data_IF_846872434053
#
_entry.id   IF_846872434053
#
_cell.length_a   1.000
_cell.length_b   1.000
_cell.length_c   1.000
_cell.angle_alpha   90.00
_cell.angle_beta   90.00
_cell.angle_gamma   90.00
#
_symmetry.space_group_name_H-M   'P 1'
#
loop_
_entity.id
_entity.type
_entity.pdbx_description
1 polymer ?
#
# COMPACT_ATOMS: atom_id res chain seq x y z
N UNK A 1 -54.83 -16.01 -40.18
CA UNK A 1 -53.34 -15.23 -39.80
C UNK A 1 -52.91 -15.16 -38.73
N UNK A 2 -51.67 -16.54 -38.82
CA UNK A 2 -50.91 -16.27 -37.45
C UNK A 2 -49.55 -15.61 -37.78
N UNK A 3 -49.42 -14.79 -36.16
CA UNK A 3 -48.26 -14.00 -36.28
C UNK A 3 -47.19 -14.63 -35.61
N UNK A 4 -46.11 -15.04 -35.90
CA UNK A 4 -45.08 -15.61 -35.60
C UNK A 4 -43.92 -14.18 -34.92
N UNK A 5 -44.50 -14.44 -33.43
CA UNK A 5 -43.10 -13.27 -32.78
C UNK A 5 -41.68 -14.01 -32.92
N UNK A 6 -41.28 -13.12 -33.25
CA UNK A 6 -39.66 -13.53 -33.29
C UNK A 6 -39.07 -12.88 -31.87
N UNK A 7 -38.36 -13.70 -31.00
CA UNK A 7 -37.94 -13.60 -29.85
C UNK A 7 -36.41 -12.87 -30.60
N UNK A 8 -36.23 -11.80 -30.25
CA UNK A 8 -34.64 -11.23 -30.33
C UNK A 8 -33.69 -11.48 -28.80
N UNK A 9 -32.85 -12.71 -28.81
CA UNK A 9 -31.85 -12.61 -28.07
C UNK A 9 -31.27 -12.08 -28.00
N UNK A 10 -31.17 -10.85 -27.20
CA UNK A 10 -29.88 -10.09 -26.94
C UNK A 10 -29.10 -10.80 -25.92
N UNK A 11 -27.80 -10.68 -27.03
CA UNK A 11 -26.23 -11.23 -26.24
C UNK A 11 -25.47 -9.85 -25.21
N UNK A 12 -26.02 -10.01 -24.16
CA UNK A 12 -25.28 -8.63 -23.11
C UNK A 12 -23.81 -9.63 -23.11
N UNK A 13 -23.37 -8.77 -24.04
CA UNK A 13 -21.35 -9.12 -23.86
C UNK A 13 -20.91 -8.45 -22.89
N UNK A 14 -20.81 -8.67 -21.50
CA UNK A 14 -20.08 -8.58 -20.06
C UNK A 14 -18.64 -8.33 -20.51
N UNK A 15 -17.78 -7.54 -20.85
CA UNK A 15 -16.38 -7.55 -21.18
C UNK A 15 -15.77 -7.31 -19.60
N UNK A 16 -15.00 -8.67 -19.52
CA UNK A 16 -14.23 -8.65 -18.19
C UNK A 16 -13.62 -7.48 -17.82
N UNK A 17 -13.81 -6.75 -16.92
CA UNK A 17 -13.24 -5.64 -16.47
C UNK A 17 -11.04 -6.33 -15.81
N UNK A 18 -10.49 -5.93 -17.37
CA UNK A 18 -9.61 -6.48 -17.32
C UNK A 18 -8.32 -5.71 -15.97
N UNK A 19 -8.41 -6.64 -14.89
CA UNK A 19 -7.78 -6.22 -13.55
C UNK A 19 -6.43 -6.08 -13.93
N UNK A 20 -5.51 -4.40 -14.06
CA UNK A 20 -4.26 -4.64 -14.61
C UNK A 20 -2.83 -5.19 -13.84
N UNK A 21 -2.40 -6.16 -14.52
CA UNK A 21 -1.37 -6.27 -13.91
C UNK A 21 -0.30 -5.93 -13.30
N UNK A 22 0.08 -6.85 -12.76
CA UNK A 22 1.71 -5.77 -11.34
C UNK A 22 2.40 -5.58 -12.35
N UNK A 23 3.10 -4.88 -12.33
CA UNK A 23 4.07 -4.47 -13.06
C UNK A 23 5.74 -5.07 -12.26
N UNK A 24 6.24 -6.03 -13.25
CA UNK A 24 7.49 -6.67 -12.47
C UNK A 24 8.50 -5.79 -11.80
N UNK A 25 8.59 -4.69 -12.00
CA UNK A 25 9.71 -3.68 -11.91
C UNK A 25 9.32 -3.26 -10.39
N UNK A 26 8.13 -3.56 -9.97
CA UNK A 26 7.84 -2.68 -8.14
C UNK A 26 8.13 -3.77 -7.59
N UNK A 27 8.43 -4.98 -8.08
CA UNK A 27 9.01 -5.98 -7.57
C UNK A 27 10.82 -5.33 -6.49
N UNK A 28 11.02 -5.77 -5.51
CA UNK A 28 12.05 -5.76 -5.10
C UNK A 28 12.76 -5.06 -3.82
N UNK A 29 14.14 -4.66 -3.32
CA UNK A 29 14.52 -3.85 -2.26
C UNK A 29 14.70 -2.34 -2.87
N UNK A 30 13.96 -1.58 -1.49
CA UNK A 30 14.06 -0.47 -2.00
C UNK A 30 14.40 0.40 -0.96
N UNK A 31 15.06 1.58 -1.26
CA UNK A 31 15.70 2.14 0.11
C UNK A 31 15.42 3.38 0.03
N UNK A 32 15.44 3.96 1.21
CA UNK A 32 14.56 5.82 1.62
C UNK A 32 15.44 6.26 1.35
N UNK A 33 15.11 7.44 0.60
CA UNK A 33 16.10 8.59 0.64
C UNK A 33 15.72 9.63 1.33
N UNK A 34 16.46 9.84 2.80
CA UNK A 34 16.17 10.56 3.59
C UNK A 34 15.66 12.27 3.02
N UNK A 35 17.03 12.60 2.81
CA UNK A 35 17.06 13.83 1.87
C UNK A 35 15.83 14.26 1.11
N UNK A 36 15.24 13.20 0.60
CA UNK A 36 14.37 13.88 -0.34
C UNK A 36 12.64 13.40 -0.02
N UNK A 37 12.43 12.71 1.15
CA UNK A 37 11.63 12.97 2.02
C UNK A 37 10.80 13.11 3.07
N UNK A 38 9.61 12.74 3.34
CA UNK A 38 9.47 13.57 4.60
C UNK A 38 10.24 12.50 6.02
N UNK A 39 10.01 13.35 7.08
CA UNK A 39 11.29 13.27 8.21
C UNK A 39 10.25 11.98 8.91
N UNK A 40 11.47 10.46 8.87
CA UNK A 40 11.18 9.96 9.38
C UNK A 40 11.25 9.95 11.52
N UNK A 41 10.06 10.23 11.73
CA UNK A 41 9.99 10.85 12.85
C UNK A 41 10.72 9.47 14.28
N UNK A 42 11.96 9.69 14.14
CA UNK A 42 13.22 8.71 14.84
C UNK A 42 13.99 7.84 14.23
N UNK A 43 13.31 7.37 13.10
CA UNK A 43 14.36 6.35 12.34
C UNK A 43 14.88 7.16 11.71
N UNK A 44 16.06 5.91 11.66
CA UNK A 44 17.44 6.56 11.00
C UNK A 44 17.43 6.32 9.12
N UNK A 45 16.72 4.85 9.05
CA UNK A 45 16.71 4.01 7.96
C UNK A 45 15.19 3.83 8.03
N UNK A 46 15.24 2.91 6.63
CA UNK A 46 13.60 2.65 6.09
C UNK A 46 14.25 1.74 5.03
N UNK A 47 14.04 0.64 4.70
CA UNK A 47 13.99 -0.75 3.46
C UNK A 47 12.50 -1.07 3.48
N UNK A 48 12.04 -0.85 2.24
CA UNK A 48 10.70 -1.62 1.57
C UNK A 48 10.98 -2.48 1.14
N UNK A 49 10.65 -3.60 0.99
CA UNK A 49 11.13 -4.90 0.25
C UNK A 49 9.34 -5.07 -0.09
N UNK A 50 8.98 -5.66 -1.71
CA UNK A 50 7.82 -5.68 -2.15
C UNK A 50 8.28 -7.00 -2.77
N UNK A 51 7.03 -7.82 -2.51
CA UNK A 51 7.65 -9.00 -2.97
C UNK A 51 5.63 -9.26 -3.92
N UNK A 52 5.88 -10.15 -5.12
CA UNK A 52 4.81 -10.22 -6.00
C UNK A 52 4.17 -11.47 -6.18
N UNK A 53 3.00 -11.96 -5.58
CA UNK A 53 2.84 -13.43 -6.13
C UNK A 53 1.42 -13.59 -6.31
N UNK A 54 1.38 -13.09 -7.69
CA UNK A 54 -0.26 -13.30 -8.11
C UNK A 54 -0.75 -12.16 -7.96
N UNK A 55 -2.18 -12.26 -7.39
CA UNK A 55 -2.90 -10.94 -6.90
C UNK A 55 -2.33 -10.21 -5.39
N UNK A 56 -1.28 -11.26 -4.56
CA UNK A 56 -0.94 -10.94 -3.87
C UNK A 56 0.59 -10.16 -3.69
N UNK A 57 0.70 -8.76 -2.57
CA UNK A 57 1.64 -7.72 -2.61
C UNK A 57 1.82 -8.26 -1.17
N UNK A 58 3.32 -8.86 -0.40
CA UNK A 58 3.99 -8.77 0.51
C UNK A 58 4.83 -7.12 0.70
N UNK A 59 4.36 -6.22 1.51
CA UNK A 59 4.90 -4.73 1.65
C UNK A 59 5.64 -5.10 3.20
N UNK A 60 6.88 -5.51 2.95
CA UNK A 60 7.79 -5.40 4.17
C UNK A 60 8.25 -4.16 4.65
N UNK A 61 8.27 -3.89 5.83
CA UNK A 61 9.69 -2.65 5.93
C UNK A 61 9.93 -2.89 7.00
N UNK A 62 11.54 -2.52 6.66
CA UNK A 62 12.84 -3.26 8.07
C UNK A 62 12.81 -1.67 8.07
N UNK A 63 13.27 -1.33 9.21
CA UNK A 63 13.28 0.20 9.56
C UNK A 63 14.25 0.48 10.99
N UNK A 64 15.24 0.83 11.27
CA UNK A 64 16.37 1.04 12.44
C UNK A 64 16.14 2.16 12.90
N UNK A 65 16.49 2.34 14.48
CA UNK A 65 16.63 3.73 15.43
C UNK A 65 17.56 3.10 15.97
N UNK A 66 18.59 3.51 16.03
CA UNK A 66 19.70 3.68 16.80
C UNK A 66 20.19 1.82 16.98
N UNK A 67 19.86 1.40 17.71
CA UNK A 67 19.98 -0.31 17.90
C UNK A 67 18.49 -0.96 17.98
N UNK A 68 17.58 -0.22 18.04
CA UNK A 68 16.14 -0.94 17.88
C UNK A 68 15.90 -1.09 16.09
N UNK A 69 15.90 -2.36 15.39
CA UNK A 69 15.17 -2.93 14.34
C UNK A 69 13.73 -2.91 14.87
N UNK A 70 13.20 -2.91 13.89
CA UNK A 70 11.68 -3.36 13.48
C UNK A 70 11.65 -3.81 11.92
N UNK A 71 10.83 -4.88 11.64
CA UNK A 71 10.61 -5.96 10.44
C UNK A 71 9.19 -5.80 10.84
N UNK A 72 8.38 -5.41 10.10
CA UNK A 72 7.11 -5.51 9.38
C UNK A 72 6.32 -5.58 8.21
N UNK A 73 5.55 -6.46 8.05
CA UNK A 73 4.93 -6.98 6.57
C UNK A 73 3.52 -6.70 7.00
N UNK A 74 2.68 -6.16 5.32
CA UNK A 74 1.60 -5.69 5.11
C UNK A 74 1.29 -6.54 3.93
N UNK A 75 0.91 -8.04 4.24
CA UNK A 75 0.10 -8.18 3.04
C UNK A 75 -1.25 -8.13 2.47
N UNK A 76 -1.30 -7.93 1.59
CA UNK A 76 -2.31 -7.02 0.61
C UNK A 76 -2.70 -8.02 -0.68
N UNK A 77 -4.09 -7.86 -0.86
CA UNK A 77 -4.37 -8.77 -2.25
C UNK A 77 -5.29 -7.84 -3.20
N UNK A 78 -4.81 -7.88 -4.21
CA UNK A 78 -5.54 -6.77 -5.50
C UNK A 78 -6.64 -7.06 -5.97
N UNK A 79 -6.68 -8.24 -5.96
CA UNK A 79 -8.59 -9.13 -6.27
C UNK A 79 -9.33 -8.76 -5.32
N UNK A 80 -9.31 -8.69 -3.98
CA UNK A 80 -10.34 -8.50 -3.03
C UNK A 80 -10.03 -7.60 -1.84
N UNK A 81 -10.48 -7.15 -1.19
CA UNK A 81 -10.44 -6.85 0.20
C UNK A 81 -10.23 -8.12 1.07
N UNK A 82 -8.93 -7.72 1.98
CA UNK A 82 -8.50 -8.44 3.04
C UNK A 82 -8.75 -7.73 4.67
N UNK A 83 -8.24 -8.48 5.54
CA UNK A 83 -8.26 -8.04 7.07
C UNK A 83 -6.45 -8.23 7.54
N UNK A 84 -5.84 -7.31 7.26
CA UNK A 84 -4.19 -7.47 8.05
C UNK A 84 -4.12 -7.19 9.80
N UNK A 85 -3.59 -8.57 10.28
CA UNK A 85 -3.23 -8.27 11.53
C UNK A 85 -2.34 -6.97 11.70
N UNK A 86 -2.16 -6.67 12.76
CA UNK A 86 -1.01 -5.13 13.12
C UNK A 86 -0.89 -4.96 11.76
N UNK A 87 -1.65 -4.15 11.14
CA UNK A 87 -1.21 -3.34 10.28
C UNK A 87 -0.19 -2.14 10.28
N UNK A 88 0.90 -2.21 9.47
CA UNK A 88 2.28 -1.75 10.49
C UNK A 88 1.93 -0.26 9.49
N UNK A 89 2.30 1.20 10.08
CA UNK A 89 2.49 2.17 9.42
C UNK A 89 3.62 2.67 10.30
N UNK A 90 4.44 4.30 9.23
CA UNK A 90 4.98 4.68 10.02
C UNK A 90 4.57 5.75 11.63
N UNK A 91 5.30 5.23 12.60
CA UNK A 91 4.61 5.98 13.61
C UNK A 91 5.46 7.60 13.76
N UNK A 92 4.23 8.17 14.49
CA UNK A 92 3.93 9.39 14.71
C UNK A 92 4.12 9.54 15.99
N UNK A 93 5.21 9.54 16.60
CA UNK A 93 5.40 9.26 18.16
C UNK A 93 5.37 10.72 18.89
N UNK A 94 5.49 12.15 17.71
CA UNK A 94 5.37 12.98 18.57
C UNK A 94 4.01 13.37 18.57
N UNK A 95 2.79 12.61 17.49
CA UNK A 95 1.24 12.71 18.27
C UNK A 95 0.91 11.83 18.99
N UNK A 96 1.51 11.08 19.74
CA UNK A 96 1.14 9.68 20.31
C UNK A 96 0.26 8.77 19.72
N UNK A 97 0.30 8.51 18.51
CA UNK A 97 -0.69 7.87 17.87
C UNK A 97 -0.15 6.48 17.88
N UNK A 98 -0.76 5.46 17.88
CA UNK A 98 0.15 4.24 18.22
C UNK A 98 -1.20 3.25 17.68
N UNK A 99 -0.73 2.04 16.53
CA UNK A 99 -1.39 1.44 16.12
C UNK A 99 -2.15 0.13 17.60
N UNK A 100 -3.44 -0.25 17.62
CA UNK A 100 -4.06 -1.06 18.75
C UNK A 100 -3.29 -2.61 18.56
N UNK A 101 -2.55 -3.09 19.37
CA UNK A 101 -2.32 -4.65 19.27
C UNK A 101 -3.44 -5.68 18.71
N UNK A 102 -2.65 -6.32 17.62
CA UNK A 102 -3.56 -7.56 17.19
C UNK A 102 -4.88 -7.30 16.64
N UNK A 103 -5.41 -5.79 16.66
CA UNK A 103 -6.36 -5.56 15.66
C UNK A 103 -6.01 -5.70 14.13
N UNK A 104 -7.23 -6.38 13.68
CA UNK A 104 -7.86 -6.73 12.13
C UNK A 104 -8.22 -5.75 11.53
N UNK A 105 -7.36 -4.76 10.23
CA UNK A 105 -7.62 -3.79 9.88
C UNK A 105 -8.00 -4.33 8.36
N UNK A 106 -9.09 -3.42 8.17
CA UNK A 106 -9.57 -3.88 6.87
C UNK A 106 -8.41 -3.12 5.51
N UNK A 107 -8.37 -3.84 4.56
CA UNK A 107 -7.14 -3.51 3.87
C UNK A 107 -7.98 -3.33 2.30
N UNK A 108 -7.91 -2.48 1.40
CA UNK A 108 -8.10 -2.87 -0.08
C UNK A 108 -6.65 -2.19 -0.75
N UNK A 109 -6.30 -3.26 -2.04
CA UNK A 109 -5.79 -2.69 -2.52
C UNK A 109 -6.21 -3.12 -4.31
N UNK A 110 -5.80 -2.17 -5.27
CA UNK A 110 -5.62 -2.19 -6.29
C UNK A 110 -4.42 -1.59 -7.35
N UNK A 111 -4.43 -2.15 -8.88
CA UNK A 111 -3.06 -1.58 -9.62
C UNK A 111 -3.99 -0.45 -10.19
N UNK A 112 -3.02 0.62 -10.61
CA UNK A 112 -3.58 2.23 -11.44
C UNK A 112 -2.16 1.92 -12.65
N UNK A 113 -2.94 2.69 -13.44
CA UNK A 113 -1.60 3.32 -14.58
C UNK A 113 -0.96 2.15 -14.93
N UNK A 114 -1.45 0.84 -15.36
CA UNK A 114 -1.32 -0.22 -16.11
C UNK A 114 -0.21 -1.24 -14.85
N UNK A 115 -0.40 -0.88 -14.31
CA UNK A 115 0.43 -1.54 -13.29
C UNK A 115 1.62 -0.62 -12.29
N UNK A 116 1.75 0.08 -12.98
CA UNK A 116 2.70 1.10 -12.29
C UNK A 116 2.37 1.80 -11.07
N UNK A 117 1.41 1.81 -10.50
CA UNK A 117 1.27 2.38 -9.35
C UNK A 117 0.11 1.05 -8.58
N UNK A 118 0.70 1.26 -7.27
CA UNK A 118 -0.17 0.21 -6.09
C UNK A 118 -0.60 1.21 -5.23
N UNK A 119 -2.38 1.12 -5.65
CA UNK A 119 -2.88 1.88 -4.15
C UNK A 119 -3.51 1.16 -3.29
N UNK A 120 -3.09 1.42 -1.90
CA UNK A 120 -3.39 0.75 -0.78
C UNK A 120 -4.56 1.80 0.12
N UNK A 121 -5.65 0.80 0.71
CA UNK A 121 -6.56 1.90 1.43
C UNK A 121 -6.54 1.07 2.63
N UNK A 122 -6.19 1.55 4.19
CA UNK A 122 -6.25 0.49 4.71
C UNK A 122 -7.09 1.46 5.92
N UNK A 123 -7.78 0.64 7.45
CA UNK A 123 -8.14 1.46 7.98
C UNK A 123 -7.94 0.93 9.53
N UNK A 124 -6.98 1.09 10.18
CA UNK A 124 -6.32 0.80 11.35
C UNK A 124 -6.95 1.25 12.12
N UNK A 125 -6.94 0.68 13.38
CA UNK A 125 -7.36 1.14 14.91
C UNK A 125 -6.17 2.04 15.60
N UNK A 126 -6.63 3.04 15.84
CA UNK A 126 -5.54 3.56 16.60
C UNK A 126 -5.89 4.49 17.64
N UNK A 127 -4.46 4.05 18.71
CA UNK A 127 -4.71 4.50 20.21
C UNK A 127 -4.35 5.69 20.07
N UNK A 128 -4.89 6.70 21.40
CA UNK A 128 -4.31 8.02 21.49
C UNK A 128 -4.48 8.27 23.06
N UNK A 129 -4.46 9.09 23.86
CA UNK A 129 -4.74 10.20 24.94
C UNK A 129 -5.66 9.95 24.81
N UNK A 130 -6.66 10.15 24.33
CA UNK A 130 -8.56 10.40 24.11
C UNK A 130 -9.47 9.01 23.78
N UNK A 131 -8.99 8.52 23.63
CA UNK A 131 -9.51 6.87 23.35
C UNK A 131 -8.89 6.34 21.75
N UNK A 132 -9.62 5.02 21.51
CA UNK A 132 -9.55 4.38 20.16
C UNK A 132 -10.43 4.69 19.00
N UNK A 133 -9.48 5.34 18.04
CA UNK A 133 -10.21 5.59 17.09
C UNK A 133 -10.22 5.35 15.55
N UNK A 134 -10.65 4.97 14.75
CA UNK A 134 -10.10 4.41 13.61
C UNK A 134 -9.08 5.51 12.19
N UNK A 135 -8.28 5.14 11.95
CA UNK A 135 -7.40 6.36 11.29
C UNK A 135 -8.08 5.75 9.47
N UNK A 136 -8.07 6.57 8.75
CA UNK A 136 -8.19 6.17 7.20
C UNK A 136 -6.62 6.42 6.91
N UNK A 137 -6.44 5.64 6.34
CA UNK A 137 -4.90 5.89 5.46
C UNK A 137 -5.05 5.29 4.28
N UNK A 138 -4.77 6.36 3.24
CA UNK A 138 -4.90 5.84 2.03
C UNK A 138 -2.86 5.89 1.31
N UNK A 139 -2.60 4.96 0.53
CA UNK A 139 -1.29 5.20 -0.09
C UNK A 139 -1.58 4.75 -1.55
N UNK A 140 0.03 5.28 -2.31
CA UNK A 140 -0.02 5.40 -3.31
C UNK A 140 1.59 5.03 -3.84
N UNK A 141 2.08 3.72 -3.89
CA UNK A 141 3.42 3.30 -4.18
C UNK A 141 3.73 3.31 -5.65
N UNK A 142 4.44 4.23 -6.68
CA UNK A 142 4.08 4.54 -7.79
C UNK A 142 6.16 4.47 -7.90
N UNK A 143 5.86 3.68 -9.69
CA UNK A 143 7.13 3.94 -9.91
C UNK A 143 7.43 4.71 -10.91
N UNK A 144 8.68 5.51 -10.48
CA UNK A 144 9.03 6.76 -11.27
C UNK A 144 10.32 6.40 -12.16
N UNK A 145 10.95 7.31 -13.30
CA UNK A 145 12.44 7.74 -13.63
C UNK A 145 12.72 6.31 -13.60
N UNK A 146 12.00 5.55 -15.02
CA UNK A 146 12.54 4.41 -15.37
C UNK A 146 12.71 3.46 -14.67
N UNK A 147 11.39 2.98 -13.77
CA UNK A 147 11.51 1.83 -12.76
C UNK A 147 12.91 1.61 -11.71
N UNK A 148 13.47 3.10 -11.07
CA UNK A 148 14.54 2.76 -10.06
C UNK A 148 14.12 3.42 -9.49
N UNK A 149 13.52 4.58 -8.96
CA UNK A 149 12.45 5.11 -8.28
C UNK A 149 11.24 4.55 -8.15
N UNK A 150 10.85 4.75 -6.53
CA UNK A 150 9.76 4.37 -5.80
C UNK A 150 9.51 5.55 -4.87
N UNK A 151 8.15 5.82 -5.61
CA UNK A 151 7.40 7.27 -4.66
C UNK A 151 6.10 6.72 -3.73
N UNK A 152 6.21 6.18 -2.68
CA UNK A 152 5.20 6.35 -1.72
C UNK A 152 4.38 7.89 -1.06
N UNK A 153 2.85 7.88 -1.75
CA UNK A 153 2.32 9.05 -1.26
C UNK A 153 1.75 8.62 -0.06
N UNK A 154 1.51 8.97 0.94
CA UNK A 154 0.60 8.37 2.05
C UNK A 154 -0.06 9.75 2.79
N UNK A 155 -1.61 9.19 2.91
CA UNK A 155 -2.66 10.56 3.02
C UNK A 155 -2.97 9.78 4.36
N UNK A 156 -3.13 10.73 5.82
CA UNK A 156 -4.18 9.73 7.12
C UNK A 156 -5.32 10.98 6.87
N UNK A 157 -6.17 10.45 7.24
CA UNK A 157 -7.37 11.32 7.96
C UNK A 157 -7.22 12.10 8.93
N UNK A 158 -6.01 12.24 9.95
CA UNK A 158 -5.37 13.02 10.83
C UNK A 158 -4.23 14.51 10.46
N UNK A 159 -4.44 14.09 9.13
CA UNK A 159 -3.25 15.04 8.45
C UNK A 159 -4.01 16.28 7.41
N UNK A 160 -3.71 17.44 7.11
CA UNK A 160 -4.31 17.98 6.20
C UNK A 160 -2.63 18.56 5.08
N UNK A 161 -1.79 17.20 4.76
CA UNK A 161 -0.87 17.25 3.87
C UNK A 161 -0.45 15.93 3.80
N UNK A 162 -0.35 15.28 2.71
CA UNK A 162 0.43 14.20 2.50
C UNK A 162 1.76 14.13 3.11
N UNK A 163 2.17 12.95 3.45
CA UNK A 163 3.35 12.15 3.81
C UNK A 163 3.85 11.57 1.62
N UNK A 164 5.38 11.91 1.63
CA UNK A 164 6.32 11.59 0.60
C UNK A 164 7.61 11.28 0.70
N UNK A 165 7.35 9.96 0.63
CA UNK A 165 8.88 8.84 0.77
C UNK A 165 9.02 8.51 -0.67
N UNK A 166 10.48 8.97 -0.81
CA UNK A 166 11.40 8.58 -1.75
C UNK A 166 11.91 7.45 -1.99
N UNK A 167 12.53 6.57 -2.50
CA UNK A 167 13.18 5.40 -2.63
C UNK A 167 14.11 4.99 -3.67
N UNK A 168 14.88 4.80 -3.57
CA UNK A 168 16.09 3.88 -4.46
C UNK A 168 15.95 2.66 -5.00
N UNK A 169 15.92 2.00 -5.85
CA UNK A 169 15.90 0.60 -5.93
C UNK A 169 17.62 -0.22 -5.47
N UNK A 170 17.71 -0.73 -4.63
CA UNK A 170 19.38 -1.20 -4.52
C UNK A 170 19.18 -2.90 -5.52
N UNK A 171 20.47 -2.41 -6.33
CA UNK A 171 20.93 -3.21 -7.27
C UNK A 171 22.15 -3.69 -6.57
N UNK A 172 22.23 -5.36 -6.56
CA UNK A 172 23.60 -5.96 -6.29
C UNK A 172 23.80 -6.81 -4.73
N UNK A 173 22.87 -6.21 -3.37
CA UNK A 173 23.22 -6.64 -2.24
C UNK A 173 22.41 -8.74 -2.98
N UNK A 174 23.89 -9.61 -3.37
CA UNK A 174 23.29 -10.85 -2.92
C UNK A 174 23.50 -11.38 -2.12
#
# INVERSE_FOLDING_TARGET
MKFTSMRVLGLMCVLPWAAWAANPALAGHWRLDLKRSAALDGWTTWDLVVALDGTRVDLRHDMQWRATKLTATNPVDTAKPTEVKDFFRVEQRHMALYPVRGALTPVRAEWLDGGRTLRVEATPQIESSQGVFPMRIYQELRLVEGDRELVLIELHSTRSKPLVYRFTKVIGEK
#
